data_IF_921900122173
#
_entry.id   IF_921900122173
#
_cell.length_a   1.000
_cell.length_b   1.000
_cell.length_c   1.000
_cell.angle_alpha   90.00
_cell.angle_beta   90.00
_cell.angle_gamma   90.00
#
_symmetry.space_group_name_H-M   'P 1'
#
loop_
_entity.id
_entity.type
_entity.pdbx_description
1 polymer ?
#
# COMPACT_ATOMS: atom_id res chain seq x y z
N UNK A 1 19.43 -14.36 -8.10
CA UNK A 1 18.26 -13.93 -8.10
C UNK A 1 18.09 -12.92 -9.32
N UNK A 2 16.96 -13.23 -9.93
CA UNK A 2 16.60 -12.51 -11.40
C UNK A 2 16.02 -11.41 -11.46
N UNK A 3 16.96 -10.26 -11.97
CA UNK A 3 16.53 -8.85 -12.11
C UNK A 3 15.57 -8.34 -13.07
N UNK A 4 14.69 -7.28 -12.80
CA UNK A 4 14.28 -6.51 -13.90
C UNK A 4 15.61 -6.48 -14.96
N UNK A 5 15.06 -6.41 -16.12
CA UNK A 5 15.49 -5.31 -17.17
C UNK A 5 15.16 -3.84 -17.10
N UNK A 6 15.98 -3.28 -17.54
CA UNK A 6 15.57 -1.76 -17.90
C UNK A 6 14.53 -1.39 -18.77
N UNK A 7 14.71 -2.42 -19.89
CA UNK A 7 13.01 -1.82 -20.52
C UNK A 7 11.83 -2.66 -19.48
N UNK A 8 11.77 -2.97 -18.54
CA UNK A 8 10.75 -4.36 -17.89
C UNK A 8 10.56 -3.12 -16.99
N UNK A 9 11.75 -2.59 -15.74
CA UNK A 9 11.40 -1.73 -14.96
C UNK A 9 10.78 -0.62 -15.36
N UNK A 10 11.26 0.46 -16.85
CA UNK A 10 10.35 1.66 -17.37
C UNK A 10 9.06 0.90 -17.72
N UNK A 11 8.33 -0.33 -18.53
CA UNK A 11 7.40 -0.58 -18.88
C UNK A 11 6.77 -0.62 -17.30
N UNK A 12 6.99 -1.18 -16.27
CA UNK A 12 6.06 -1.38 -15.35
C UNK A 12 6.09 0.15 -14.22
N UNK A 13 7.41 1.21 -14.41
CA UNK A 13 7.22 2.04 -13.97
C UNK A 13 5.80 3.22 -15.10
N UNK A 14 5.58 3.18 -16.14
CA UNK A 14 5.00 3.42 -17.01
C UNK A 14 3.33 3.60 -16.73
N UNK A 15 2.85 2.18 -16.08
CA UNK A 15 1.87 2.02 -15.82
C UNK A 15 1.39 3.08 -14.68
N UNK A 16 -0.08 3.99 -15.74
CA UNK A 16 -0.87 4.48 -14.94
C UNK A 16 -1.29 4.32 -13.67
N UNK A 17 -1.29 5.04 -12.26
CA UNK A 17 -1.68 4.76 -11.20
C UNK A 17 -3.07 5.86 -11.52
N UNK A 18 -4.20 4.78 -11.68
CA UNK A 18 -5.53 5.36 -11.81
C UNK A 18 -5.96 6.37 -10.48
N UNK A 19 -5.53 5.96 -8.92
CA UNK A 19 -5.59 6.45 -7.67
C UNK A 19 -5.27 8.01 -7.81
N UNK A 20 -4.36 8.05 -8.56
CA UNK A 20 -3.13 9.40 -8.53
C UNK A 20 -3.94 11.10 -9.56
N UNK A 21 -4.23 11.87 -8.76
CA UNK A 21 -4.99 12.83 -9.72
C UNK A 21 -4.20 13.35 -10.45
N UNK A 22 -2.80 13.87 -9.94
CA UNK A 22 -1.16 13.56 -10.79
C UNK A 22 -1.43 13.39 -12.26
N UNK A 23 -1.58 12.26 -12.28
CA UNK A 23 -1.42 11.42 -13.98
C UNK A 23 -3.04 11.26 -14.34
N UNK A 24 -4.31 12.35 -14.02
CA UNK A 24 -5.33 12.28 -14.82
C UNK A 24 -6.51 11.99 -14.18
N UNK A 25 -7.57 12.52 -14.28
CA UNK A 25 -8.83 11.72 -13.79
C UNK A 25 -9.39 10.58 -14.26
N UNK A 26 -9.88 9.70 -13.23
CA UNK A 26 -10.24 8.48 -13.58
C UNK A 26 -11.44 7.82 -12.07
N UNK A 27 -12.68 7.45 -12.15
CA UNK A 27 -13.65 6.78 -12.19
C UNK A 27 -13.10 6.19 -10.12
N UNK A 28 -12.18 5.67 -10.45
CA UNK A 28 -11.34 4.82 -8.99
C UNK A 28 -10.87 6.01 -7.86
N UNK A 29 -10.87 7.52 -8.03
CA UNK A 29 -10.39 8.48 -7.35
C UNK A 29 -11.45 9.06 -6.72
N UNK A 30 -13.03 8.58 -7.48
CA UNK A 30 -14.23 9.52 -7.31
C UNK A 30 -14.37 7.93 -5.97
N UNK A 31 -14.60 6.58 -6.27
CA UNK A 31 -14.88 5.58 -5.21
C UNK A 31 -14.08 5.77 -3.93
N UNK A 32 -12.60 5.65 -4.14
CA UNK A 32 -11.54 5.71 -3.17
C UNK A 32 -12.23 6.94 -2.23
N UNK A 33 -12.22 7.94 -2.55
CA UNK A 33 -12.19 9.80 -1.85
C UNK A 33 -14.19 9.60 -1.05
N UNK A 34 -14.88 8.82 -1.64
CA UNK A 34 -15.88 8.53 -1.44
C UNK A 34 -16.01 7.22 0.13
N UNK A 35 -15.06 6.28 -0.44
CA UNK A 35 -15.14 5.33 1.00
C UNK A 35 -14.28 6.30 2.05
N UNK A 36 -13.28 6.95 1.62
CA UNK A 36 -12.32 7.60 2.54
C UNK A 36 -13.20 8.09 3.45
N UNK A 37 -14.14 9.42 3.17
CA UNK A 37 -14.90 10.45 3.65
C UNK A 37 -15.97 9.49 4.37
N UNK A 38 -16.81 8.42 3.99
CA UNK A 38 -17.84 7.36 4.59
C UNK A 38 -17.21 6.99 6.29
N UNK A 39 -15.36 6.36 6.18
CA UNK A 39 -14.89 6.00 7.13
C UNK A 39 -14.25 6.96 7.59
N UNK A 40 -14.23 8.41 6.99
CA UNK A 40 -13.72 9.25 8.27
C UNK A 40 -14.76 9.85 9.09
N UNK A 41 -16.28 9.82 8.47
CA UNK A 41 -17.31 10.22 9.07
C UNK A 41 -17.71 9.45 10.30
N UNK A 42 -17.73 8.30 9.54
CA UNK A 42 -18.01 7.21 10.68
C UNK A 42 -17.17 7.06 12.01
N UNK A 43 -15.96 7.20 11.88
CA UNK A 43 -15.04 7.04 12.70
C UNK A 43 -14.99 8.06 13.18
N UNK A 44 -15.03 8.99 12.81
CA UNK A 44 -14.85 10.58 13.36
C UNK A 44 -13.42 10.94 13.54
N UNK A 45 -12.74 10.81 12.60
CA UNK A 45 -11.39 11.02 12.32
C UNK A 45 -10.68 11.48 11.29
N UNK A 46 -9.82 12.26 11.46
CA UNK A 46 -9.59 12.40 9.83
C UNK A 46 -8.28 11.47 9.30
N UNK A 47 -8.48 12.03 7.89
CA UNK A 47 -7.72 10.67 7.05
C UNK A 47 -6.22 11.76 6.31
N UNK A 48 -5.88 10.89 6.23
CA UNK A 48 -3.89 11.12 5.95
C UNK A 48 -4.05 10.19 4.91
N UNK A 49 -3.83 10.63 3.33
CA UNK A 49 -3.47 9.79 2.12
C UNK A 49 -1.85 10.18 2.28
N UNK A 50 -1.49 8.83 1.99
CA UNK A 50 0.45 8.84 1.77
C UNK A 50 0.46 7.55 0.65
N UNK A 51 1.51 8.44 0.12
CA UNK A 51 1.94 7.69 -1.12
C UNK A 51 3.66 8.09 -1.30
N UNK A 52 4.41 6.84 -1.66
CA UNK A 52 5.40 7.36 -2.48
C UNK A 52 6.10 6.18 -3.52
N UNK A 53 7.20 6.45 -3.64
CA UNK A 53 7.42 5.55 -5.02
C UNK A 53 7.65 4.44 -5.29
N UNK A 54 7.18 3.39 -5.91
CA UNK A 54 7.39 2.09 -6.00
C UNK A 54 8.28 1.47 -5.91
N UNK A 55 9.53 2.07 -6.10
CA UNK A 55 10.81 1.24 -5.64
C UNK A 55 11.06 1.61 -4.54
N UNK A 56 11.21 0.29 -3.84
CA UNK A 56 11.35 0.23 -2.41
C UNK A 56 12.73 -0.71 -1.83
N UNK A 57 12.93 -0.60 -0.39
CA UNK A 57 13.87 -1.22 -0.25
C UNK A 57 13.86 -2.63 0.15
N UNK A 58 14.12 -3.49 0.34
CA UNK A 58 14.26 -5.26 0.60
C UNK A 58 13.43 -5.19 2.38
N UNK A 59 14.29 -4.51 2.97
CA UNK A 59 13.82 -4.11 4.26
C UNK A 59 12.87 -3.48 4.75
N UNK A 60 12.16 -2.68 3.69
CA UNK A 60 10.68 -2.07 3.87
C UNK A 60 9.96 -2.80 3.05
N UNK A 61 9.70 -3.74 2.27
CA UNK A 61 8.82 -4.14 1.66
C UNK A 61 8.56 -5.74 2.42
N UNK A 62 9.89 -6.00 3.40
CA UNK A 62 9.51 -7.44 4.25
C UNK A 62 9.93 -7.37 5.02
N UNK A 63 11.17 -7.04 5.93
CA UNK A 63 11.81 -7.05 7.82
C UNK A 63 11.04 -6.05 8.12
N UNK A 64 10.63 -4.99 7.57
CA UNK A 64 9.64 -4.29 8.88
C UNK A 64 8.46 -4.34 8.51
N UNK A 65 7.81 -5.12 8.25
CA UNK A 65 6.78 -6.23 8.07
C UNK A 65 6.61 -7.17 8.61
N UNK A 66 7.33 -7.85 9.22
CA UNK A 66 7.98 -9.46 9.90
C UNK A 66 7.92 -10.74 8.90
N UNK A 67 7.59 -9.94 7.68
CA UNK A 67 7.98 -11.51 6.35
C UNK A 67 9.58 -12.03 6.92
N UNK A 68 8.97 -13.53 7.06
CA UNK A 68 10.26 -14.00 7.42
C UNK A 68 11.05 -14.04 5.92
N UNK A 69 12.66 -14.47 6.15
CA UNK A 69 13.47 -14.40 5.38
C UNK A 69 12.94 -15.78 3.74
N UNK A 70 12.66 -16.75 4.77
CA UNK A 70 11.96 -18.00 4.01
C UNK A 70 10.75 -18.03 3.09
N UNK A 71 10.33 -17.07 3.61
CA UNK A 71 9.09 -16.67 3.03
C UNK A 71 8.60 -16.38 1.99
N UNK A 72 8.10 -17.74 1.11
CA UNK A 72 7.89 -17.86 -0.91
C UNK A 72 7.36 -16.31 -1.11
N UNK A 73 7.09 -15.76 -0.67
CA UNK A 73 6.90 -14.15 -0.97
C UNK A 73 7.66 -13.50 -1.50
N UNK A 74 9.12 -13.38 -0.94
CA UNK A 74 10.41 -12.87 -1.57
C UNK A 74 11.00 -13.83 -2.79
N UNK A 75 10.79 -14.54 -2.78
CA UNK A 75 10.72 -15.79 -3.94
C UNK A 75 10.49 -14.47 -5.58
N UNK A 76 12.09 -15.05 -5.90
CA UNK A 76 11.80 -13.95 -7.74
C UNK A 76 10.90 -14.66 -8.63
N UNK A 77 10.17 -15.47 -8.22
CA UNK A 77 8.53 -16.10 -8.95
C UNK A 77 7.54 -15.30 -8.61
N UNK A 78 7.18 -14.47 -7.56
CA UNK A 78 6.57 -13.87 -6.98
C UNK A 78 6.97 -11.91 -7.00
N UNK A 79 8.20 -11.74 -7.17
CA UNK A 79 8.83 -10.36 -6.48
C UNK A 79 9.77 -9.80 -8.00
N UNK A 80 9.34 -8.73 -8.15
CA UNK A 80 10.21 -7.82 -9.25
C UNK A 80 11.12 -7.43 -8.64
N UNK A 81 12.51 -7.69 -8.95
CA UNK A 81 13.41 -7.54 -8.19
C UNK A 81 14.29 -6.33 -8.62
N UNK A 82 14.27 -5.26 -8.51
CA UNK A 82 15.19 -3.94 -9.17
C UNK A 82 16.79 -4.09 -9.37
N UNK A 83 17.08 -4.85 -8.19
CA UNK A 83 18.41 -4.91 -7.81
C UNK A 83 18.96 -6.11 -6.55
N UNK A 84 19.86 -6.46 -6.20
CA UNK A 84 19.85 -7.01 -4.66
C UNK A 84 18.99 -6.40 -3.31
N UNK A 85 19.13 -5.15 -3.16
CA UNK A 85 18.12 -4.50 -2.56
C UNK A 85 16.96 -4.15 -2.93
N UNK A 86 16.59 -3.56 -3.53
CA UNK A 86 15.37 -3.21 -4.47
C UNK A 86 14.13 -3.69 -4.86
N UNK A 87 13.23 -3.48 -4.73
CA UNK A 87 12.11 -4.12 -5.27
C UNK A 87 11.08 -3.25 -5.78
N UNK A 88 10.42 -3.30 -6.75
CA UNK A 88 8.91 -2.78 -6.78
C UNK A 88 8.11 -3.38 -5.76
N UNK A 89 7.15 -2.44 -5.09
CA UNK A 89 6.64 -2.70 -3.78
C UNK A 89 5.63 -4.06 -4.08
N UNK A 90 5.38 -4.90 -3.25
CA UNK A 90 4.29 -5.76 -3.74
C UNK A 90 3.40 -6.63 -3.07
N UNK A 91 3.31 -4.76 -2.26
CA UNK A 91 1.50 -4.71 -1.15
C UNK A 91 2.01 -3.23 -1.03
N UNK A 92 0.60 -2.75 -0.83
CA UNK A 92 0.28 -1.33 -0.04
C UNK A 92 1.17 -1.01 1.26
N UNK A 93 0.84 -2.21 2.00
CA UNK A 93 1.41 -1.95 3.47
C UNK A 93 2.85 -1.92 3.67
N UNK A 94 3.50 -1.96 2.30
CA UNK A 94 4.73 -1.58 2.44
C UNK A 94 5.01 -0.04 2.87
N UNK A 95 4.20 0.53 2.92
CA UNK A 95 4.12 2.26 3.08
C UNK A 95 3.93 2.78 3.85
N UNK A 96 3.27 1.32 5.29
CA UNK A 96 3.01 1.71 6.03
C UNK A 96 4.00 2.22 7.44
N UNK A 97 5.01 1.83 7.57
CA UNK A 97 6.00 2.33 8.62
C UNK A 97 6.37 3.74 8.20
N UNK A 98 6.61 4.27 7.06
CA UNK A 98 7.17 5.89 6.59
C UNK A 98 5.53 6.50 7.00
N UNK A 99 4.60 6.27 6.12
CA UNK A 99 3.38 6.69 6.70
C UNK A 99 3.04 7.00 8.11
N UNK A 100 3.02 5.83 8.87
CA UNK A 100 3.41 6.24 10.49
C UNK A 100 4.28 7.33 10.87
N UNK A 101 5.77 7.13 10.39
CA UNK A 101 6.33 8.01 11.02
C UNK A 101 6.42 9.68 10.66
N UNK A 102 5.52 9.61 8.85
CA UNK A 102 5.39 10.77 8.77
C UNK A 102 3.95 11.76 9.56
N UNK A 103 3.54 10.81 10.20
CA UNK A 103 2.53 11.69 11.09
C UNK A 103 2.75 11.46 12.33
N UNK A 104 3.88 10.87 12.93
CA UNK A 104 4.35 10.58 14.57
C UNK A 104 4.35 12.23 15.32
N UNK A 105 4.68 13.26 14.37
CA UNK A 105 4.93 14.29 15.28
C UNK A 105 3.33 15.37 15.50
N UNK A 106 2.37 14.71 14.54
CA UNK A 106 1.05 15.63 14.42
C UNK A 106 0.04 14.88 14.89
N UNK A 107 -0.05 14.79 16.66
CA UNK A 107 -0.84 14.04 17.57
C UNK A 107 -1.87 14.37 17.26
N UNK A 108 -2.72 13.46 16.61
CA UNK A 108 -4.56 13.97 16.80
C UNK A 108 -4.81 12.48 17.13
N UNK A 109 -5.80 12.94 18.43
CA UNK A 109 -6.10 11.44 19.14
C UNK A 109 -7.02 10.10 18.45
N UNK A 110 -7.20 10.24 16.66
CA UNK A 110 -7.80 8.91 16.34
C UNK A 110 -7.35 9.61 15.12
N UNK A 111 -6.54 8.67 14.05
CA UNK A 111 -6.88 9.33 12.80
C UNK A 111 -6.73 7.65 11.77
N UNK A 112 -7.09 8.03 10.61
CA UNK A 112 -6.97 6.91 9.48
C UNK A 112 -6.10 7.40 8.77
N UNK A 113 -5.02 6.72 8.58
CA UNK A 113 -3.54 6.46 7.25
C UNK A 113 -4.26 5.75 6.17
N UNK A 114 -4.27 6.29 5.33
CA UNK A 114 -4.40 5.33 3.72
C UNK A 114 -2.98 5.34 3.19
N UNK A 115 -2.87 4.24 2.99
CA UNK A 115 -1.20 3.70 2.34
C UNK A 115 -2.06 3.36 0.71
N UNK A 116 -2.17 4.24 -0.41
CA UNK A 116 -2.46 3.90 -1.74
C UNK A 116 -1.78 4.15 -2.57
N UNK A 117 -1.66 2.94 -3.93
CA UNK A 117 -1.17 3.01 -5.04
C UNK A 117 -0.81 1.84 -5.82
N UNK A 118 -0.16 1.25 -6.45
CA UNK A 118 0.20 0.46 -7.84
C UNK A 118 0.94 -0.77 -6.50
N UNK A 119 0.68 -1.56 -6.64
CA UNK A 119 1.68 -2.65 -6.37
C UNK A 119 1.54 -3.94 -7.34
N UNK A 120 2.92 -4.85 -7.43
CA UNK A 120 3.88 -5.08 -8.23
C UNK A 120 4.18 -6.79 -8.18
N UNK A 121 3.57 -7.77 -8.59
CA UNK A 121 3.91 -8.80 -8.76
C UNK A 121 4.67 -9.99 -9.85
N UNK A 122 4.62 -10.78 -9.92
CA UNK A 122 5.01 -11.85 -10.97
C UNK A 122 4.00 -13.08 -11.32
N UNK A 123 2.95 -12.67 -10.51
CA UNK A 123 1.44 -13.54 -10.23
C UNK A 123 1.14 -14.13 -11.43
N UNK A 124 0.87 -15.19 -11.97
CA UNK A 124 0.59 -15.87 -13.04
C UNK A 124 -0.93 -15.26 -13.64
N UNK A 125 -0.32 -14.08 -14.72
CA UNK A 125 -1.93 -13.40 -15.42
C UNK A 125 -2.76 -14.30 -15.72
N UNK A 126 -3.97 -14.15 -15.68
CA UNK A 126 -5.46 -14.82 -16.16
C UNK A 126 -6.38 -13.72 -15.90
N UNK A 127 -7.64 -14.43 -16.18
CA UNK A 127 -9.06 -13.37 -16.19
C UNK A 127 -8.95 -12.49 -15.17
N UNK A 128 -8.76 -13.27 -13.94
CA UNK A 128 -9.23 -12.55 -12.90
C UNK A 128 -7.38 -12.39 -12.02
N UNK A 129 -6.35 -12.16 -12.57
CA UNK A 129 -5.33 -12.35 -12.03
C UNK A 129 -4.19 -11.46 -12.67
N UNK A 130 -3.91 -10.22 -12.17
CA UNK A 130 -3.25 -9.13 -12.54
C UNK A 130 -1.67 -8.73 -11.85
N UNK A 131 -0.81 -9.12 -12.76
CA UNK A 131 0.31 -8.95 -12.32
C UNK A 131 1.07 -7.16 -10.97
N UNK A 132 0.22 -6.26 -11.81
CA UNK A 132 0.16 -5.01 -11.33
C UNK A 132 -1.84 -4.65 -11.27
N UNK A 133 -1.85 -3.95 -9.86
CA UNK A 133 -3.13 -3.32 -9.71
C UNK A 133 -3.10 -2.61 -8.36
N UNK A 134 -4.05 -1.77 -8.03
CA UNK A 134 -4.35 -0.63 -6.95
C UNK A 134 -4.63 -2.05 -5.80
N UNK A 135 -3.55 -1.08 -4.53
CA UNK A 135 -4.00 -1.79 -3.00
C UNK A 135 -4.45 0.09 -2.24
N UNK A 136 -5.37 -0.11 -1.74
CA UNK A 136 -5.64 0.09 -0.21
C UNK A 136 -5.66 -0.38 1.14
N UNK A 137 -4.54 0.31 1.67
CA UNK A 137 -4.36 0.31 2.84
C UNK A 137 -4.83 0.20 4.00
N UNK A 138 -5.25 0.36 5.06
CA UNK A 138 -6.40 1.39 6.34
C UNK A 138 -5.41 0.78 6.95
N UNK A 139 -5.22 1.97 7.89
CA UNK A 139 -4.28 1.95 9.48
C UNK A 139 -5.30 3.03 10.28
N UNK A 140 -5.79 2.54 11.38
CA UNK A 140 -6.55 3.25 12.23
C UNK A 140 -5.44 3.49 13.83
N UNK A 141 -5.06 4.88 13.65
CA UNK A 141 -4.61 5.38 14.63
C UNK A 141 -5.06 5.90 15.96
N UNK A 142 -5.07 5.28 17.34
CA UNK A 142 -5.41 5.83 18.56
C UNK A 142 -4.53 5.86 19.90
N UNK A 143 -4.49 7.01 20.62
CA UNK A 143 -4.55 7.39 21.45
C UNK A 143 -4.47 6.46 22.79
N UNK A 144 -5.84 6.13 22.63
CA UNK A 144 -6.65 4.64 23.24
C UNK A 144 -6.66 3.60 23.00
N UNK A 145 -6.22 2.07 23.36
CA UNK A 145 -6.20 1.15 23.19
C UNK A 145 -7.87 0.77 22.71
N UNK A 146 -7.96 0.44 21.27
CA UNK A 146 -9.29 0.36 20.74
C UNK A 146 -9.88 -1.48 21.17
N UNK A 147 -10.89 -1.74 22.03
CA UNK A 147 -11.72 -3.06 22.25
C UNK A 147 -11.72 -3.74 21.08
N UNK A 148 -11.16 -4.91 20.99
CA UNK A 148 -12.09 -5.98 19.98
C UNK A 148 -13.07 -5.40 19.29
N UNK A 149 -14.16 -5.71 19.95
CA UNK A 149 -15.74 -5.62 19.59
C UNK A 149 -15.86 -3.97 19.21
N UNK A 150 -14.99 -3.32 19.77
CA UNK A 150 -15.19 -1.98 18.89
C UNK A 150 -14.19 -1.80 17.54
N UNK A 151 -13.14 -2.77 16.64
CA UNK A 151 -13.03 -2.58 15.82
C UNK A 151 -13.38 -3.50 15.13
N UNK A 152 -14.10 -4.78 15.30
CA UNK A 152 -15.48 -5.57 14.66
C UNK A 152 -16.30 -4.56 14.26
N UNK A 153 -16.83 -4.00 14.89
CA UNK A 153 -18.08 -2.98 14.23
C UNK A 153 -17.33 -2.53 13.33
N UNK A 154 -16.31 -1.01 13.26
CA UNK A 154 -15.86 -0.41 12.54
C UNK A 154 -14.99 -1.02 11.40
N UNK A 155 -14.76 -2.23 11.35
CA UNK A 155 -14.26 -3.41 9.96
C UNK A 155 -15.76 -3.80 9.23
N UNK A 156 -16.88 -3.77 10.22
CA UNK A 156 -17.80 -4.62 9.42
C UNK A 156 -19.26 -3.25 8.88
N UNK A 157 -18.85 -2.08 8.92
CA UNK A 157 -19.54 -0.76 8.24
C UNK A 157 -19.02 -0.95 6.96
#
# INVERSE_FOLDING_TARGET
MKHLTKEQLEKDLSIRDLSDKSQGPHAMQTLMNEVLDALAKYWKCPVTIYRENPIVSVEDNYDKLGIDKESVLRSEVYTRYVDDNHVLRTMASTMVPRGLQSIKDDIKPNRLLACVGLVYRRDQIDRIHSGVHHQLDLWYTSETPVAEEDMQEKINY
#
